data_IF_995495681806
#
_entry.id   IF_995495681806
#
_cell.length_a   1.000
_cell.length_b   1.000
_cell.length_c   1.000
_cell.angle_alpha   90.00
_cell.angle_beta   90.00
_cell.angle_gamma   90.00
#
_symmetry.space_group_name_H-M   'P 1'
#
loop_
_entity.id
_entity.type
_entity.pdbx_description
1 polymer ?
#
# COMPACT_ATOMS: atom_id res chain seq x y z
N UNK A 1 -22.80 -15.52 -15.32
CA UNK A 1 -22.85 -14.54 -13.91
C UNK A 1 -23.18 -15.75 -12.49
N UNK A 2 -22.63 -15.48 -11.78
CA UNK A 2 -22.58 -16.07 -10.49
C UNK A 2 -23.41 -15.37 -10.10
N UNK A 3 -24.46 -16.17 -9.52
CA UNK A 3 -25.89 -15.99 -8.58
C UNK A 3 -24.91 -15.56 -6.98
N UNK A 4 -25.38 -14.00 -6.18
CA UNK A 4 -24.91 -14.24 -4.85
C UNK A 4 -25.62 -15.42 -4.16
N UNK A 5 -24.84 -16.07 -3.54
CA UNK A 5 -25.30 -17.33 -2.43
C UNK A 5 -25.90 -17.03 -1.13
N UNK A 6 -25.94 -15.68 -0.71
CA UNK A 6 -26.56 -15.09 0.51
C UNK A 6 -28.26 -15.07 -0.50
N UNK A 7 -28.08 -14.06 -1.48
CA UNK A 7 -30.02 -13.34 -1.75
C UNK A 7 -30.03 -14.00 -2.75
N UNK A 8 -29.17 -14.39 -3.51
CA UNK A 8 -29.76 -15.43 -5.35
C UNK A 8 -29.68 -14.05 -5.97
N UNK A 9 -29.08 -13.03 -5.91
CA UNK A 9 -29.11 -11.78 -6.87
C UNK A 9 -27.69 -11.60 -7.53
N UNK A 10 -28.12 -11.30 -8.99
CA UNK A 10 -27.53 -11.39 -10.09
C UNK A 10 -25.99 -10.36 -10.22
N UNK A 11 -25.84 -9.63 -9.18
CA UNK A 11 -24.99 -8.05 -9.33
C UNK A 11 -23.99 -8.86 -8.33
N UNK A 12 -23.16 -9.31 -8.63
CA UNK A 12 -21.94 -9.97 -7.85
C UNK A 12 -20.62 -9.24 -8.32
N UNK A 13 -19.98 -8.51 -7.83
CA UNK A 13 -18.69 -7.64 -8.82
C UNK A 13 -17.72 -7.42 -7.50
N UNK A 14 -16.54 -7.19 -8.18
CA UNK A 14 -15.38 -6.96 -7.30
C UNK A 14 -15.49 -5.96 -6.33
N UNK A 15 -15.39 -6.51 -5.04
CA UNK A 15 -14.53 -5.24 -4.15
C UNK A 15 -13.92 -3.83 -4.89
N UNK A 16 -13.05 -4.40 -5.53
CA UNK A 16 -11.81 -3.41 -5.85
C UNK A 16 -12.55 -2.22 -7.08
N UNK A 17 -13.44 -3.01 -7.57
CA UNK A 17 -13.97 -2.09 -9.13
C UNK A 17 -14.75 -1.28 -8.39
N UNK A 18 -15.57 -1.69 -7.39
CA UNK A 18 -16.98 -1.06 -6.69
C UNK A 18 -16.24 -0.01 -5.85
N UNK A 19 -15.21 -0.64 -5.37
CA UNK A 19 -14.62 1.49 -4.59
C UNK A 19 -13.78 2.04 -5.14
N UNK A 20 -13.29 1.82 -6.55
CA UNK A 20 -12.84 2.62 -7.94
C UNK A 20 -13.96 2.99 -8.51
N UNK A 21 -14.93 2.85 -8.31
CA UNK A 21 -16.62 3.72 -8.63
C UNK A 21 -16.71 4.67 -8.12
N UNK A 22 -17.14 4.44 -6.69
CA UNK A 22 -17.76 5.08 -5.49
C UNK A 22 -16.59 5.96 -5.03
N UNK A 23 -15.62 5.96 -5.09
CA UNK A 23 -14.29 6.84 -4.74
C UNK A 23 -14.76 8.71 -5.72
N UNK A 24 -15.09 8.24 -6.68
CA UNK A 24 -15.16 9.30 -7.97
C UNK A 24 -16.84 9.93 -7.81
N UNK A 25 -17.53 9.59 -6.76
CA UNK A 25 -18.83 9.80 -6.84
C UNK A 25 -18.62 10.87 -5.42
N UNK A 26 -18.72 12.04 -5.67
CA UNK A 26 -18.30 12.94 -4.29
C UNK A 26 -19.47 13.12 -3.36
N UNK A 27 -20.38 12.32 -3.67
CA UNK A 27 -21.74 12.28 -2.73
C UNK A 27 -21.75 10.44 -1.79
N UNK A 28 -20.41 10.44 -2.43
CA UNK A 28 -20.39 8.84 -1.02
C UNK A 28 -19.91 8.49 -0.09
N UNK A 29 -20.76 7.79 0.95
CA UNK A 29 -20.54 7.55 2.07
C UNK A 29 -18.93 7.06 2.49
N UNK A 30 -18.25 7.97 3.05
CA UNK A 30 -16.79 7.92 3.82
C UNK A 30 -16.71 6.97 4.73
N UNK A 31 -18.10 6.28 5.28
CA UNK A 31 -17.98 5.25 6.27
C UNK A 31 -17.56 3.54 5.35
N UNK A 32 -18.97 3.91 4.89
CA UNK A 32 -18.76 2.87 3.08
C UNK A 32 -17.78 2.83 3.07
N UNK A 33 -17.00 3.79 2.41
CA UNK A 33 -15.53 3.68 1.69
C UNK A 33 -14.86 3.04 2.51
N UNK A 34 -14.51 3.34 3.76
CA UNK A 34 -13.49 2.94 4.44
C UNK A 34 -13.53 1.47 4.68
N UNK A 35 -14.46 1.03 4.63
CA UNK A 35 -15.07 -0.43 4.62
C UNK A 35 -14.22 -1.02 3.34
N UNK A 36 -14.09 -0.30 2.42
CA UNK A 36 -14.48 -1.63 0.79
C UNK A 36 -12.83 -1.00 0.80
N UNK A 37 -12.09 -0.02 1.88
CA UNK A 37 -10.69 0.15 1.04
C UNK A 37 -10.07 -0.34 0.86
N UNK A 38 -8.77 -0.25 0.07
CA UNK A 38 -7.85 -1.26 -0.45
C UNK A 38 -6.46 -1.34 1.11
N UNK A 39 -6.07 -2.13 1.66
CA UNK A 39 -5.06 -2.33 2.37
C UNK A 39 -4.01 -1.11 2.32
N UNK A 40 -3.43 -0.53 3.27
CA UNK A 40 -2.69 0.41 3.19
C UNK A 40 -1.46 -0.66 2.98
N UNK A 41 -0.81 0.49 1.91
CA UNK A 41 0.41 0.24 1.46
C UNK A 41 1.68 0.69 2.28
N UNK A 42 2.08 -0.31 3.79
CA UNK A 42 3.14 0.24 4.12
C UNK A 42 4.27 0.15 3.30
N UNK A 43 4.45 -0.15 1.87
CA UNK A 43 5.99 -0.79 1.32
C UNK A 43 6.04 0.77 1.04
N UNK A 44 5.05 1.82 0.92
CA UNK A 44 5.11 2.88 0.06
C UNK A 44 6.35 3.63 1.01
N UNK A 45 5.60 3.54 2.04
CA UNK A 45 6.56 4.51 3.36
C UNK A 45 8.05 4.29 3.60
N UNK A 46 8.06 2.67 3.84
CA UNK A 46 9.36 1.88 3.43
C UNK A 46 10.16 2.50 2.57
N UNK A 47 9.64 2.56 1.31
CA UNK A 47 10.31 2.90 -0.10
C UNK A 47 10.44 4.04 0.13
N UNK A 48 9.90 4.90 0.06
CA UNK A 48 10.45 6.53 0.32
C UNK A 48 11.33 6.62 1.22
N UNK A 49 11.36 6.15 2.48
CA UNK A 49 12.26 6.60 3.46
C UNK A 49 13.70 5.99 2.89
N UNK A 50 13.47 4.64 2.39
CA UNK A 50 14.83 4.27 1.65
C UNK A 50 15.47 5.08 0.68
N UNK A 51 14.73 5.58 -0.01
CA UNK A 51 15.38 6.16 -1.17
C UNK A 51 15.50 7.58 -0.48
N UNK A 52 15.07 8.03 0.44
CA UNK A 52 15.25 9.58 1.04
C UNK A 52 17.07 9.29 1.54
N UNK A 53 17.04 8.19 2.39
CA UNK A 53 18.41 7.48 2.52
C UNK A 53 19.28 7.59 2.07
N UNK A 54 19.14 6.72 1.06
CA UNK A 54 20.32 6.32 -0.27
C UNK A 54 20.68 8.26 -0.43
N UNK A 55 19.59 9.05 -1.28
CA UNK A 55 19.84 10.64 -1.62
C UNK A 55 20.56 11.00 -0.35
N UNK A 56 20.03 11.18 0.63
CA UNK A 56 21.04 11.81 1.47
C UNK A 56 22.44 11.30 1.99
N UNK A 57 23.10 10.05 1.90
CA UNK A 57 23.74 9.71 2.06
C UNK A 57 24.71 9.87 0.49
N UNK A 58 24.12 10.14 -0.67
CA UNK A 58 24.83 10.23 -1.94
C UNK A 58 25.34 11.69 -2.06
N UNK A 59 24.19 12.99 -1.19
CA UNK A 59 24.82 14.34 -0.91
C UNK A 59 25.64 14.90 0.02
N UNK A 60 25.86 14.26 1.20
CA UNK A 60 26.99 13.76 2.47
C UNK A 60 28.19 14.27 2.04
N UNK A 61 29.05 13.52 0.88
CA UNK A 61 30.15 14.25 1.04
C UNK A 61 30.38 15.68 0.28
N UNK A 62 29.13 16.42 -0.13
CA UNK A 62 29.27 17.69 0.09
C UNK A 62 28.94 18.45 0.38
N UNK A 63 28.71 18.10 1.67
CA UNK A 63 28.63 19.24 2.98
C UNK A 63 28.51 18.70 4.26
N UNK A 64 29.40 17.69 4.74
CA UNK A 64 30.25 17.15 5.68
C UNK A 64 31.51 17.22 5.32
N UNK A 65 32.29 17.87 6.88
CA UNK A 65 33.64 18.08 6.88
C UNK A 65 34.42 16.73 6.37
N UNK A 66 35.71 16.69 6.21
CA UNK A 66 36.29 15.03 4.81
C UNK A 66 36.36 14.08 6.46
N UNK A 67 36.77 14.58 7.73
CA UNK A 67 36.73 13.74 8.84
C UNK A 67 35.70 13.18 9.18
N UNK A 68 34.31 13.74 9.08
CA UNK A 68 33.12 13.21 9.34
C UNK A 68 32.42 12.84 8.06
N UNK A 69 32.69 12.66 6.94
CA UNK A 69 31.91 12.45 5.43
C UNK A 69 31.61 10.93 5.92
N UNK A 70 32.87 9.79 5.98
CA UNK A 70 32.93 9.13 6.26
C UNK A 70 31.85 7.73 6.99
N UNK A 71 32.35 8.20 8.25
CA UNK A 71 31.09 7.99 9.55
C UNK A 71 29.81 8.07 9.05
N UNK A 72 29.25 9.58 8.40
CA UNK A 72 28.30 9.91 8.22
C UNK A 72 27.26 9.34 6.88
N UNK A 73 27.94 9.22 5.96
CA UNK A 73 27.92 8.39 4.81
C UNK A 73 27.75 7.11 5.30
N UNK A 74 28.28 6.26 5.63
CA UNK A 74 28.34 4.93 6.42
C UNK A 74 26.91 4.49 7.11
N UNK A 75 26.68 5.90 8.05
CA UNK A 75 25.24 5.44 9.06
C UNK A 75 24.12 5.51 8.34
N UNK A 76 24.09 6.88 7.06
CA UNK A 76 23.10 6.95 5.84
C UNK A 76 22.77 5.23 5.12
N UNK A 77 24.11 4.77 4.64
CA UNK A 77 23.70 3.72 4.29
C UNK A 77 23.28 2.44 4.64
N UNK A 78 23.82 2.78 6.16
CA UNK A 78 22.87 1.47 7.17
C UNK A 78 21.65 1.57 7.26
N UNK A 79 21.14 2.59 7.90
CA UNK A 79 19.98 3.09 8.38
C UNK A 79 19.36 2.89 6.53
N UNK A 80 19.60 3.27 5.42
CA UNK A 80 18.99 2.94 4.00
C UNK A 80 19.03 1.49 3.35
N UNK A 81 19.69 0.75 4.05
CA UNK A 81 19.89 -0.86 3.57
C UNK A 81 19.25 -1.36 5.14
N UNK A 82 18.35 -1.00 6.42
CA UNK A 82 17.59 -1.69 7.21
C UNK A 82 16.27 -1.53 6.10
N UNK A 83 16.13 -0.15 5.88
CA UNK A 83 14.72 0.43 5.45
C UNK A 83 14.42 -0.45 4.03
N UNK A 84 15.30 -1.03 3.39
CA UNK A 84 15.40 -1.37 2.29
C UNK A 84 14.93 -2.58 2.30
N UNK A 85 15.55 -3.47 3.46
CA UNK A 85 15.15 -5.03 3.85
C UNK A 85 13.56 -5.32 4.62
N UNK A 86 12.96 -3.94 5.62
CA UNK A 86 12.28 -3.97 5.86
C UNK A 86 11.07 -3.53 4.11
N UNK A 87 11.34 -2.61 3.52
CA UNK A 87 10.65 -2.16 2.84
C UNK A 87 10.36 -3.70 2.03
N UNK A 88 10.77 -4.45 1.55
CA UNK A 88 10.91 -5.86 0.95
C UNK A 88 10.11 -7.01 1.64
N UNK A 89 10.10 -6.73 3.07
CA UNK A 89 9.14 -7.40 3.68
C UNK A 89 8.18 -7.07 3.61
N UNK A 90 7.82 -6.14 3.75
CA UNK A 90 6.38 -4.88 3.64
C UNK A 90 5.94 -5.33 2.46
N UNK A 91 6.85 -5.28 0.91
CA UNK A 91 6.53 -5.51 -0.39
C UNK A 91 5.35 -6.78 -0.18
N UNK A 92 6.25 -7.83 0.19
CA UNK A 92 5.51 -9.35 -0.07
C UNK A 92 4.63 -9.00 1.13
N UNK A 93 4.20 -8.75 2.46
CA UNK A 93 2.63 -8.55 2.50
C UNK A 93 1.62 -7.83 2.17
N UNK A 94 2.30 -6.36 1.45
CA UNK A 94 1.26 -5.48 0.69
C UNK A 94 0.61 -6.48 -0.46
N UNK A 95 1.59 -7.17 -1.03
CA UNK A 95 1.07 -7.94 -2.52
C UNK A 95 0.30 -8.84 -2.48
N UNK A 96 0.36 -9.93 -1.17
CA UNK A 96 -0.31 -10.46 -0.55
C UNK A 96 -2.01 -9.84 -0.47
N UNK A 97 -1.64 -9.30 0.67
CA UNK A 97 -2.96 -8.87 1.06
C UNK A 97 -3.82 -7.95 -0.33
N UNK A 98 -3.04 -7.58 -0.84
CA UNK A 98 -3.81 -7.01 -2.35
C UNK A 98 -4.09 -7.86 -3.02
N UNK A 99 -3.61 -8.83 -2.95
CA UNK A 99 -4.19 -9.83 -4.07
C UNK A 99 -5.50 -10.89 -3.44
N UNK A 100 -5.49 -11.01 -2.10
CA UNK A 100 -6.45 -10.95 -1.26
C UNK A 100 -7.50 -10.69 -1.34
N UNK A 101 -7.26 -9.03 -1.52
CA UNK A 101 -8.30 -7.81 -1.75
C UNK A 101 -8.91 -7.98 -3.26
N UNK A 102 -8.30 -8.10 -4.12
CA UNK A 102 -8.28 -8.33 -5.38
C UNK A 102 -9.46 -9.46 -5.61
N UNK A 103 -9.17 -10.65 -4.63
CA UNK A 103 -10.04 -12.05 -4.80
C UNK A 103 -11.48 -11.38 -4.22
N UNK A 104 -11.39 -10.78 -3.78
CA UNK A 104 -12.58 -10.38 -2.83
C UNK A 104 -13.79 -10.05 -3.83
N UNK A 105 -15.04 -10.91 -3.43
CA UNK A 105 -16.48 -10.06 -4.24
C UNK A 105 -17.43 -9.66 -3.56
N UNK A 106 -18.17 -9.11 -3.74
CA UNK A 106 -19.75 -8.40 -2.97
C UNK A 106 -20.65 -8.53 -4.14
N UNK A 107 -21.77 -8.36 -3.60
CA UNK A 107 -22.96 -8.36 -4.01
C UNK A 107 -23.33 -7.25 -3.81
N UNK A 108 -24.45 -6.06 -4.61
CA UNK A 108 -24.60 -5.13 -4.28
C UNK A 108 -26.12 -5.12 -3.58
N UNK A 109 -26.79 -5.90 -4.10
CA UNK A 109 -28.24 -5.81 -3.75
C UNK A 109 -28.29 -6.53 -2.50
N UNK A 110 -27.26 -7.12 -1.54
CA UNK A 110 -27.49 -7.67 0.27
C UNK A 110 -26.28 -7.32 0.69
N UNK A 111 -25.14 -6.81 0.20
CA UNK A 111 -23.97 -6.31 0.81
C UNK A 111 -23.04 -7.49 0.86
N UNK A 112 -23.54 -8.78 0.80
CA UNK A 112 -22.64 -10.23 1.50
C UNK A 112 -21.24 -9.94 0.93
N UNK A 113 -20.47 -10.83 1.27
CA UNK A 113 -18.45 -10.44 0.85
C UNK A 113 -17.83 -11.59 0.97
N UNK A 114 -17.49 -12.36 -0.04
CA UNK A 114 -16.88 -13.38 -0.12
C UNK A 114 -15.53 -13.38 -0.98
#
# INVERSE_FOLDING_TARGET
MQACPSCGGSHVVAVAEHYAAQVRIPESDPEALAALAPPLRRSIFHGTASITLFFLAFLSPGFVPPQRAYPVLATFLALGAVTFLTWIRARRTDRAAMAAYQGRRMCEDCRWEG
#
